data_IF_790285445292
#
_entry.id   IF_790285445292
#
_cell.length_a   1.000
_cell.length_b   1.000
_cell.length_c   1.000
_cell.angle_alpha   90.00
_cell.angle_beta   90.00
_cell.angle_gamma   90.00
#
_symmetry.space_group_name_H-M   'P 1'
#
loop_
_entity.id
_entity.type
_entity.pdbx_description
1 polymer ?
#
# COMPACT_ATOMS: atom_id res chain seq x y z
N UNK A 1 -49.71 50.98 -17.59
CA UNK A 1 -49.00 52.36 -17.69
C UNK A 1 -47.55 52.00 -17.27
N UNK A 2 -46.50 52.51 -18.45
CA UNK A 2 -46.13 53.72 -18.66
C UNK A 2 -44.83 53.92 -18.08
N UNK A 3 -43.48 53.92 -18.50
CA UNK A 3 -43.20 53.87 -19.71
C UNK A 3 -41.81 54.47 -19.36
N UNK A 4 -40.69 54.00 -20.53
CA UNK A 4 -39.79 54.94 -21.29
C UNK A 4 -39.15 55.76 -20.14
N UNK A 5 -37.96 55.85 -20.45
CA UNK A 5 -36.91 56.21 -21.87
C UNK A 5 -35.41 56.56 -21.25
N UNK A 6 -34.14 55.72 -21.93
CA UNK A 6 -33.74 56.09 -22.74
C UNK A 6 -32.71 57.39 -23.32
N UNK A 7 -31.39 57.32 -23.49
CA UNK A 7 -30.78 58.18 -24.35
C UNK A 7 -29.37 58.78 -23.76
N UNK A 8 -28.19 58.86 -24.00
CA UNK A 8 -27.45 58.70 -25.25
C UNK A 8 -26.27 59.18 -25.26
N UNK A 9 -25.68 58.97 -25.79
CA UNK A 9 -23.87 59.57 -25.83
C UNK A 9 -23.97 60.85 -25.85
N UNK A 10 -22.49 61.66 -26.22
CA UNK A 10 -21.63 61.48 -27.07
C UNK A 10 -20.31 62.20 -26.96
N UNK A 11 -19.73 61.81 -28.31
CA UNK A 11 -17.90 61.30 -28.44
C UNK A 11 -17.61 62.75 -28.26
N UNK A 12 -15.91 62.41 -27.83
CA UNK A 12 -14.81 63.12 -28.83
C UNK A 12 -14.59 64.52 -29.13
N UNK A 13 -13.60 65.12 -28.69
CA UNK A 13 -12.51 65.06 -29.49
C UNK A 13 -10.76 65.10 -29.69
N UNK A 14 -10.40 65.03 -30.55
CA UNK A 14 -8.83 64.47 -30.78
C UNK A 14 -7.90 65.88 -31.04
N UNK A 15 -6.49 65.88 -30.63
CA UNK A 15 -5.38 66.36 -30.83
C UNK A 15 -4.67 67.38 -30.72
N UNK A 16 -3.47 67.91 -30.74
CA UNK A 16 -2.40 67.42 -31.65
C UNK A 16 -1.20 67.34 -30.49
N UNK A 17 -0.03 66.57 -31.25
CA UNK A 17 1.38 66.54 -30.64
C UNK A 17 2.25 67.78 -31.12
N UNK A 18 3.28 67.57 -29.91
CA UNK A 18 4.63 68.44 -30.83
C UNK A 18 5.62 67.18 -30.65
N UNK A 19 6.42 67.45 -32.06
CA UNK A 19 7.51 66.52 -32.24
C UNK A 19 8.57 67.03 -31.11
N UNK A 20 9.69 66.54 -30.52
CA UNK A 20 10.63 66.89 -30.42
C UNK A 20 12.29 65.98 -30.02
N UNK A 21 13.07 66.24 -31.53
CA UNK A 21 14.19 65.74 -31.36
C UNK A 21 15.20 65.34 -30.35
N UNK A 22 15.76 65.01 -29.93
CA UNK A 22 17.14 64.71 -28.85
C UNK A 22 17.67 63.53 -29.72
N UNK A 23 19.28 63.52 -29.85
CA UNK A 23 20.42 63.08 -30.17
C UNK A 23 20.51 61.66 -29.42
N UNK A 24 21.27 61.15 -30.54
CA UNK A 24 21.79 59.52 -29.87
C UNK A 24 23.25 59.32 -29.49
N UNK A 25 23.61 59.25 -28.03
CA UNK A 25 24.80 58.76 -28.04
C UNK A 25 24.89 56.90 -27.41
N UNK A 26 26.51 56.51 -28.48
CA UNK A 26 26.24 55.46 -28.50
C UNK A 26 25.95 54.22 -27.10
N UNK A 27 25.20 53.63 -26.85
CA UNK A 27 25.05 52.10 -26.32
C UNK A 27 26.06 51.53 -26.26
N UNK A 28 26.71 51.20 -25.13
CA UNK A 28 27.71 50.02 -24.73
C UNK A 28 27.11 48.77 -24.13
N UNK A 29 27.22 47.69 -25.09
CA UNK A 29 26.69 46.24 -25.10
C UNK A 29 26.62 45.82 -23.63
N UNK A 30 25.35 45.51 -23.08
CA UNK A 30 24.72 44.82 -22.37
C UNK A 30 25.75 43.80 -22.19
N UNK A 31 25.90 42.96 -21.76
CA UNK A 31 26.48 41.33 -21.70
C UNK A 31 25.25 40.54 -21.38
N UNK A 32 25.18 39.53 -22.56
CA UNK A 32 24.11 38.85 -22.81
C UNK A 32 23.94 37.21 -21.60
N UNK A 33 23.79 37.76 -20.48
CA UNK A 33 23.41 36.25 -19.82
C UNK A 33 22.85 35.08 -20.60
N UNK A 34 23.95 34.09 -20.86
CA UNK A 34 23.41 32.39 -21.66
C UNK A 34 22.41 32.39 -21.00
N UNK A 35 21.21 31.71 -20.48
CA UNK A 35 20.53 30.98 -19.76
C UNK A 35 21.37 29.58 -19.98
N UNK A 36 21.41 29.43 -18.14
CA UNK A 36 21.78 28.33 -17.78
C UNK A 36 21.26 26.83 -18.02
N UNK A 37 21.51 26.20 -18.22
CA UNK A 37 20.72 24.81 -18.92
C UNK A 37 20.31 24.04 -17.60
N UNK A 38 18.85 24.37 -18.35
CA UNK A 38 17.52 23.25 -17.33
C UNK A 38 18.36 22.18 -17.29
N UNK A 39 18.28 21.40 -16.10
CA UNK A 39 18.64 20.03 -15.93
C UNK A 39 17.64 19.33 -16.96
N UNK A 40 18.38 18.38 -17.56
CA UNK A 40 16.99 17.38 -18.52
C UNK A 40 16.40 16.39 -17.16
N UNK A 41 15.57 15.99 -17.58
CA UNK A 41 14.59 15.45 -16.65
C UNK A 41 15.32 14.25 -16.62
N UNK A 42 16.26 13.75 -15.55
CA UNK A 42 16.93 12.48 -15.45
C UNK A 42 16.21 11.02 -15.54
N UNK A 43 15.85 10.29 -16.23
CA UNK A 43 15.18 9.41 -16.81
C UNK A 43 15.66 8.60 -15.31
N UNK A 44 14.70 8.16 -14.36
CA UNK A 44 15.01 7.17 -13.66
C UNK A 44 16.19 6.22 -13.89
N UNK A 45 16.96 5.43 -13.14
CA UNK A 45 17.66 4.16 -14.21
C UNK A 45 16.69 2.74 -14.01
N UNK A 46 16.69 2.40 -15.44
CA UNK A 46 15.83 1.41 -15.46
C UNK A 46 15.92 -0.12 -14.83
N UNK A 47 15.66 -1.15 -13.95
CA UNK A 47 16.13 -1.89 -13.44
C UNK A 47 15.79 -2.50 -12.51
N UNK A 48 16.36 -3.30 -11.46
CA UNK A 48 16.04 -4.09 -10.53
C UNK A 48 16.78 -2.54 -9.15
N UNK A 49 16.30 -2.61 -7.79
CA UNK A 49 16.60 -1.52 -7.15
C UNK A 49 16.55 -2.23 -6.19
N UNK A 50 17.93 -1.53 -5.38
CA UNK A 50 18.31 -2.20 -3.85
C UNK A 50 18.28 -1.17 -2.85
N UNK A 51 18.13 -1.44 -1.62
CA UNK A 51 17.92 -0.43 -0.84
C UNK A 51 19.61 -0.07 -0.12
N UNK A 52 19.90 1.65 0.31
CA UNK A 52 21.06 1.92 0.46
C UNK A 52 22.10 1.80 1.37
N UNK A 53 21.90 1.18 2.02
CA UNK A 53 21.85 0.60 3.37
C UNK A 53 21.71 1.85 4.32
N UNK A 54 21.55 3.07 4.24
CA UNK A 54 20.85 4.34 4.80
C UNK A 54 19.96 4.67 5.53
N UNK A 55 19.44 4.13 6.58
CA UNK A 55 18.16 4.06 7.28
C UNK A 55 17.80 4.83 8.44
N UNK A 56 17.11 5.71 8.04
CA UNK A 56 16.67 7.13 9.14
C UNK A 56 15.46 6.64 9.89
N UNK A 57 15.61 6.51 11.19
CA UNK A 57 13.97 6.27 12.04
C UNK A 57 13.40 7.98 11.60
N UNK A 58 12.08 7.50 11.81
CA UNK A 58 11.30 8.50 11.08
C UNK A 58 10.41 8.74 12.54
N UNK A 59 9.72 7.69 12.55
CA UNK A 59 9.10 7.41 14.30
C UNK A 59 9.15 6.44 14.98
N UNK A 60 9.05 6.46 16.27
CA UNK A 60 9.21 5.33 17.07
C UNK A 60 7.81 5.27 18.14
N UNK A 61 7.78 4.83 18.88
CA UNK A 61 6.46 3.98 20.37
C UNK A 61 4.85 3.93 19.59
N UNK A 62 4.95 3.17 18.36
CA UNK A 62 4.15 2.56 17.59
C UNK A 62 3.02 1.93 18.38
N UNK A 63 1.57 1.20 18.75
CA UNK A 63 1.15 0.23 18.80
C UNK A 63 1.08 -0.99 18.40
N UNK A 64 2.13 -1.87 17.80
CA UNK A 64 1.81 -2.79 16.51
C UNK A 64 1.23 -2.26 15.75
N UNK A 65 1.85 -1.36 14.81
CA UNK A 65 1.69 -0.95 13.77
C UNK A 65 1.29 -2.02 12.24
N UNK A 66 0.20 -2.24 11.60
CA UNK A 66 0.29 -2.65 10.86
C UNK A 66 -0.05 -2.69 9.09
N UNK A 67 -0.10 -1.47 8.86
CA UNK A 67 -0.20 -1.04 7.49
C UNK A 67 -0.18 0.55 7.52
N UNK A 68 0.51 0.78 6.35
CA UNK A 68 0.30 2.53 5.76
C UNK A 68 -0.15 2.68 4.70
N UNK A 69 -0.39 3.88 4.30
CA UNK A 69 -0.69 4.56 2.80
C UNK A 69 -0.40 6.24 2.94
N UNK A 70 0.20 6.37 1.65
CA UNK A 70 1.16 7.83 1.63
C UNK A 70 -0.51 8.72 1.11
N UNK A 71 -0.19 10.10 1.33
CA UNK A 71 -1.26 11.25 0.94
C UNK A 71 0.27 11.61 -0.12
N UNK A 72 -0.68 12.62 -0.64
CA UNK A 72 0.08 13.31 -1.84
C UNK A 72 1.13 14.09 -1.09
N UNK A 73 1.22 14.84 -0.24
CA UNK A 73 1.98 15.40 0.49
C UNK A 73 3.55 15.09 0.61
N UNK A 74 3.16 13.58 0.91
CA UNK A 74 4.57 12.68 1.52
C UNK A 74 3.94 12.01 3.16
N UNK A 75 2.71 12.86 3.62
CA UNK A 75 2.40 12.34 5.02
C UNK A 75 2.04 10.52 4.55
N UNK A 76 2.00 9.89 5.77
CA UNK A 76 1.63 8.55 5.66
C UNK A 76 0.21 8.49 6.76
N UNK A 77 -0.67 7.97 6.82
CA UNK A 77 -1.52 7.26 7.23
C UNK A 77 -1.13 5.76 8.22
N UNK A 78 -1.31 5.47 8.93
CA UNK A 78 -0.80 3.98 9.84
C UNK A 78 -1.80 3.36 10.78
N UNK A 79 -1.67 2.66 10.77
CA UNK A 79 -3.10 1.71 11.29
C UNK A 79 -2.62 1.00 12.86
N UNK A 80 -2.35 1.26 13.86
CA UNK A 80 -2.14 0.69 14.70
C UNK A 80 -3.03 -0.34 15.34
N UNK A 81 -2.87 -1.67 15.03
CA UNK A 81 -3.69 -3.17 15.13
C UNK A 81 -4.40 -3.11 16.52
N UNK A 82 -3.40 -2.76 17.94
CA UNK A 82 -4.56 -2.94 19.44
C UNK A 82 -5.41 -2.01 19.90
N UNK A 83 -4.94 -0.84 19.25
CA UNK A 83 -5.28 0.62 19.77
C UNK A 83 -6.62 1.16 18.99
N UNK A 84 -6.81 0.16 17.85
CA UNK A 84 -7.70 0.77 16.46
C UNK A 84 -7.64 1.98 15.70
N UNK A 85 -6.49 2.82 16.09
CA UNK A 85 -5.56 3.98 15.88
C UNK A 85 -5.68 4.36 14.41
N UNK A 86 -6.13 5.35 13.85
CA UNK A 86 -5.19 5.84 12.84
C UNK A 86 -4.33 6.97 13.46
N UNK A 87 -3.04 7.08 12.80
CA UNK A 87 -1.91 8.01 13.11
C UNK A 87 -1.81 8.44 11.80
N UNK A 88 -1.49 9.76 11.56
CA UNK A 88 -1.16 10.24 10.75
C UNK A 88 0.53 10.69 11.16
N UNK A 89 1.40 10.64 10.16
CA UNK A 89 2.93 10.55 10.37
C UNK A 89 3.50 11.58 9.10
N UNK A 90 3.87 12.79 9.70
CA UNK A 90 4.64 13.52 8.71
C UNK A 90 5.79 13.40 8.24
N UNK A 91 6.17 13.79 7.27
CA UNK A 91 7.71 13.16 6.23
C UNK A 91 8.88 13.56 7.64
N UNK A 92 8.94 14.52 8.31
CA UNK A 92 9.60 14.96 9.26
C UNK A 92 9.07 14.35 10.94
N UNK A 93 8.54 13.45 10.45
CA UNK A 93 8.23 12.36 12.00
C UNK A 93 7.23 12.88 12.93
N UNK A 94 6.83 14.39 12.49
CA UNK A 94 5.77 14.77 13.79
C UNK A 94 4.22 13.03 13.12
N UNK A 95 3.68 13.17 15.00
CA UNK A 95 2.93 12.15 14.67
C UNK A 95 1.77 12.75 15.04
N UNK A 96 0.10 12.53 14.41
CA UNK A 96 -0.37 13.19 15.04
C UNK A 96 -1.85 11.56 15.02
N UNK A 97 -2.45 11.97 16.18
CA UNK A 97 -3.47 11.17 16.42
C UNK A 97 -5.18 11.42 15.76
N UNK A 98 -5.31 10.41 14.76
CA UNK A 98 -6.53 10.82 13.34
C UNK A 98 -7.83 10.52 14.29
N UNK A 99 -7.55 8.95 14.18
CA UNK A 99 -8.75 8.42 15.43
C UNK A 99 -8.93 7.08 15.19
N UNK A 100 -10.00 7.22 16.01
CA UNK A 100 -10.20 5.26 17.03
C UNK A 100 -11.16 4.49 15.76
N UNK A 101 -11.11 3.84 14.96
CA UNK A 101 -11.69 3.15 14.28
C UNK A 101 -13.24 2.64 14.57
N UNK A 102 -14.32 2.88 15.05
CA UNK A 102 -15.27 2.41 15.96
C UNK A 102 -15.30 0.62 15.42
N UNK A 103 -15.84 -0.47 16.54
CA UNK A 103 -16.13 -1.62 15.96
C UNK A 103 -14.90 -2.45 15.78
N UNK A 104 -13.53 -2.76 16.23
CA UNK A 104 -12.35 -3.23 15.91
C UNK A 104 -12.63 -4.12 17.31
N UNK A 105 -12.25 -5.06 17.37
CA UNK A 105 -11.99 -6.36 18.28
C UNK A 105 -11.04 -7.06 18.22
N UNK A 106 -9.94 -6.38 18.92
CA UNK A 106 -8.58 -6.67 18.71
C UNK A 106 -8.39 -8.27 19.66
N UNK A 107 -7.55 -9.08 18.55
CA UNK A 107 -7.33 -10.23 19.62
C UNK A 107 -6.59 -11.14 18.90
N UNK A 108 -5.38 -11.71 19.40
CA UNK A 108 -4.72 -12.77 18.78
C UNK A 108 -3.86 -11.63 17.46
N UNK A 109 -4.20 -12.15 16.35
CA UNK A 109 -3.28 -11.74 14.86
C UNK A 109 -4.45 -10.75 14.43
N UNK A 110 -6.06 -10.72 14.52
CA UNK A 110 -6.97 -9.84 14.61
C UNK A 110 -6.72 -8.40 15.02
N UNK A 111 -7.24 -7.24 14.54
CA UNK A 111 -7.48 -5.60 15.10
C UNK A 111 -7.61 -4.91 14.09
N UNK A 112 -7.19 -3.43 14.00
CA UNK A 112 -6.99 -3.09 13.11
C UNK A 112 -5.97 -3.24 12.21
N UNK A 113 -6.42 -3.62 10.79
CA UNK A 113 -5.54 -4.37 9.84
C UNK A 113 -4.61 -3.32 8.55
N UNK A 114 -5.02 -3.84 7.44
CA UNK A 114 -4.99 -3.13 6.09
C UNK A 114 -5.79 -1.45 6.26
N UNK A 115 -5.30 -0.57 5.62
CA UNK A 115 -5.02 0.40 4.70
C UNK A 115 -5.33 0.42 3.56
N UNK A 116 -6.07 1.48 2.71
CA UNK A 116 -6.03 2.00 1.36
C UNK A 116 -6.93 3.19 1.02
N UNK A 117 -6.42 4.02 0.40
CA UNK A 117 -7.01 5.14 -0.04
C UNK A 117 -6.95 4.93 -1.55
N UNK A 118 -8.64 5.73 -1.51
CA UNK A 118 -9.20 6.09 -3.20
C UNK A 118 -10.02 7.02 -3.15
N UNK A 119 -9.39 8.05 -4.09
CA UNK A 119 -9.93 9.11 -3.99
C UNK A 119 -10.47 10.20 -2.74
N UNK A 120 -11.50 10.46 -2.50
CA UNK A 120 -11.81 10.87 -0.93
C UNK A 120 -12.03 10.21 0.20
N UNK A 121 -12.05 8.51 0.10
CA UNK A 121 -12.07 7.63 0.96
C UNK A 121 -10.97 7.27 1.02
N UNK A 122 -11.17 6.83 2.67
CA UNK A 122 -10.38 6.02 3.74
C UNK A 122 -11.05 4.65 3.42
N UNK A 123 -10.23 3.63 2.92
CA UNK A 123 -10.54 2.03 3.60
C UNK A 123 -9.81 1.33 4.57
N UNK A 124 -10.50 0.73 4.94
CA UNK A 124 -9.59 -0.19 6.36
C UNK A 124 -10.64 -1.33 6.36
N UNK A 125 -9.28 -2.60 6.63
CA UNK A 125 -9.97 -3.87 7.06
C UNK A 125 -9.71 -4.15 8.50
N UNK A 126 -10.57 -4.81 9.10
CA UNK A 126 -10.29 -5.11 10.27
C UNK A 126 -11.01 -6.04 11.30
N UNK A 127 -10.38 -6.83 12.20
CA UNK A 127 -11.59 -7.54 12.84
C UNK A 127 -12.24 -7.26 13.61
N UNK A 128 -13.53 -7.35 13.64
CA UNK A 128 -15.14 -6.95 14.63
C UNK A 128 -15.26 -8.24 15.76
N UNK A 129 -16.52 -8.15 16.10
CA UNK A 129 -16.81 -9.35 17.08
C UNK A 129 -16.96 -10.40 16.82
N UNK A 130 -17.51 -10.30 15.36
CA UNK A 130 -18.27 -11.73 14.91
C UNK A 130 -17.85 -11.87 13.48
N UNK A 131 -17.27 -11.25 12.67
CA UNK A 131 -16.09 -11.24 11.45
C UNK A 131 -14.81 -10.66 11.49
N UNK A 132 -14.77 -10.60 10.09
CA UNK A 132 -13.39 -9.53 9.54
C UNK A 132 -14.37 -8.33 8.22
N UNK A 133 -14.18 -7.09 8.05
CA UNK A 133 -14.48 -6.93 7.67
C UNK A 133 -13.87 -5.85 6.94
N UNK A 134 -14.05 -5.14 5.60
CA UNK A 134 -14.01 -3.60 5.56
C UNK A 134 -14.71 -2.92 5.45
N UNK A 135 -14.37 -1.31 5.54
CA UNK A 135 -15.16 -0.42 5.66
C UNK A 135 -14.60 0.73 4.71
N UNK A 136 -15.32 1.75 4.60
CA UNK A 136 -14.64 2.74 4.18
C UNK A 136 -15.08 4.39 5.33
N UNK A 137 -14.60 5.06 5.09
CA UNK A 137 -14.55 6.80 6.01
C UNK A 137 -14.18 7.64 5.20
N UNK A 138 -15.17 8.38 4.54
CA UNK A 138 -14.80 9.90 4.18
C UNK A 138 -13.22 10.66 5.41
N UNK A 139 -12.42 11.36 4.42
CA UNK A 139 -10.94 11.43 5.25
C UNK A 139 -10.68 12.90 4.36
N UNK A 140 -10.59 13.79 5.32
CA UNK A 140 -10.70 15.30 4.97
C UNK A 140 -9.43 16.30 5.23
N UNK A 141 -8.23 15.08 5.72
CA UNK A 141 -7.18 15.28 6.01
C UNK A 141 -6.62 15.73 7.28
N UNK A 142 -7.61 15.62 7.95
CA UNK A 142 -7.59 16.14 10.02
C UNK A 142 -8.28 15.04 10.38
N UNK A 143 -9.80 14.68 9.97
CA UNK A 143 -10.34 14.07 10.98
C UNK A 143 -11.51 12.51 9.84
N UNK A 144 -11.80 11.40 10.20
CA UNK A 144 -12.51 10.28 9.87
C UNK A 144 -14.01 11.01 9.78
N UNK A 145 -14.49 10.81 8.44
CA UNK A 145 -16.27 10.54 8.45
C UNK A 145 -16.72 9.67 9.15
N UNK A 146 -17.87 9.67 8.97
CA UNK A 146 -19.23 8.07 8.85
C UNK A 146 -18.37 6.84 8.56
N UNK A 147 -18.70 5.82 9.22
CA UNK A 147 -18.24 4.48 9.13
C UNK A 147 -19.36 4.00 7.82
N UNK A 148 -18.85 3.18 6.95
CA UNK A 148 -20.06 2.71 5.53
C UNK A 148 -19.34 1.57 5.87
N UNK A 149 -19.82 0.26 5.62
CA UNK A 149 -19.65 -1.16 5.46
C UNK A 149 -19.63 -1.46 4.42
N UNK A 150 -18.31 -2.09 3.90
CA UNK A 150 -18.48 -2.37 2.24
C UNK A 150 -18.23 -4.13 1.93
N UNK A 151 -17.48 -4.73 2.77
CA UNK A 151 -17.63 -6.05 3.00
C UNK A 151 -17.80 -6.29 4.10
N UNK A 152 -18.01 -7.25 4.94
CA UNK A 152 -18.35 -7.84 5.73
C UNK A 152 -18.73 -9.50 5.66
N UNK A 153 -18.74 -10.33 7.11
CA UNK A 153 -19.46 -11.91 7.11
C UNK A 153 -17.72 -12.39 6.29
N UNK A 154 -16.55 -11.92 6.44
CA UNK A 154 -15.37 -12.63 6.06
C UNK A 154 -14.85 -13.50 7.35
N UNK A 155 -15.04 -14.85 7.09
CA UNK A 155 -14.55 -15.73 8.46
C UNK A 155 -13.17 -14.68 9.72
N UNK A 156 -13.63 -15.38 10.60
CA UNK A 156 -12.49 -14.61 11.38
C UNK A 156 -11.89 -15.62 12.42
N UNK A 157 -10.35 -15.88 13.00
CA UNK A 157 -10.02 -16.70 14.48
C UNK A 157 -9.12 -15.80 14.83
N UNK A 158 -8.54 -16.53 16.17
CA UNK A 158 -7.02 -16.18 16.58
C UNK A 158 -6.08 -15.81 15.55
N UNK A 159 -6.36 -16.46 14.49
CA UNK A 159 -5.04 -16.34 13.98
C UNK A 159 -5.83 -16.34 12.19
N UNK A 160 -4.82 -16.01 11.06
CA UNK A 160 -5.13 -16.49 9.78
C UNK A 160 -6.27 -15.70 9.35
N UNK A 161 -6.29 -14.17 9.89
CA UNK A 161 -7.49 -13.22 9.71
C UNK A 161 -6.89 -12.72 7.93
N UNK A 162 -6.08 -12.85 7.62
CA UNK A 162 -6.04 -11.42 6.25
C UNK A 162 -5.17 -10.32 6.38
N UNK A 163 -5.87 -9.89 5.80
CA UNK A 163 -5.94 -8.66 6.36
C UNK A 163 -5.18 -7.01 5.37
N UNK A 164 -4.85 -7.54 4.26
CA UNK A 164 -3.94 -6.49 3.19
C UNK A 164 -5.22 -6.41 2.14
N UNK A 165 -5.57 -5.26 2.24
CA UNK A 165 -6.06 -4.55 1.18
C UNK A 165 -5.73 -3.30 0.22
N UNK A 166 -5.93 -3.61 -1.36
CA UNK A 166 -5.31 -2.69 -2.22
C UNK A 166 -6.17 -2.40 -3.47
N UNK A 167 -6.09 -0.75 -3.91
CA UNK A 167 -6.64 -0.64 -5.27
C UNK A 167 -5.47 -1.47 -6.38
N UNK A 168 -6.43 -1.90 -7.21
CA UNK A 168 -5.75 -2.66 -8.32
C UNK A 168 -5.98 -1.11 -9.52
N UNK A 169 -4.99 -0.96 -10.60
CA UNK A 169 -4.85 -0.43 -11.97
C UNK A 169 -6.31 0.09 -12.19
N UNK A 170 -6.91 -1.16 -12.36
CA UNK A 170 -8.70 -1.65 -12.64
C UNK A 170 -9.43 -0.33 -11.50
N UNK A 171 -9.22 -0.02 -10.86
CA UNK A 171 -9.91 0.50 -9.74
C UNK A 171 -10.75 0.00 -8.89
N UNK A 172 -10.39 -1.24 -8.86
CA UNK A 172 -11.33 -2.29 -7.88
C UNK A 172 -10.00 -2.65 -6.81
N UNK A 173 -10.92 -2.89 -5.67
CA UNK A 173 -10.67 -3.13 -4.26
C UNK A 173 -10.08 -4.51 -4.64
N UNK A 174 -8.60 -4.90 -4.08
CA UNK A 174 -8.40 -6.24 -3.89
C UNK A 174 -8.42 -6.49 -2.16
N UNK A 175 -8.83 -7.80 -1.80
CA UNK A 175 -8.88 -7.77 -0.66
C UNK A 175 -7.94 -9.66 0.04
N UNK A 176 -6.97 -9.32 0.87
CA UNK A 176 -6.53 -10.69 0.98
C UNK A 176 -6.75 -11.16 2.45
N UNK A 177 -7.77 -12.38 2.13
CA UNK A 177 -8.58 -12.96 3.29
C UNK A 177 -8.12 -14.20 3.72
N UNK A 178 -8.05 -14.63 4.72
CA UNK A 178 -7.16 -15.69 5.42
C UNK A 178 -7.92 -16.66 5.82
N UNK A 179 -7.76 -17.93 5.65
CA UNK A 179 -8.04 -19.48 5.86
C UNK A 179 -9.29 -19.41 6.84
N UNK A 180 -8.80 -18.71 8.21
CA UNK A 180 -9.64 -18.28 9.60
C UNK A 180 -9.07 -19.38 10.55
N UNK A 181 -8.36 -20.32 10.10
CA UNK A 181 -7.62 -21.28 10.82
C UNK A 181 -8.80 -22.78 10.49
N UNK A 182 -9.47 -22.56 9.16
CA UNK A 182 -9.70 -24.14 8.46
C UNK A 182 -9.60 -23.96 7.37
N UNK A 183 -8.34 -23.93 6.78
CA UNK A 183 -7.65 -24.54 5.39
C UNK A 183 -9.19 -25.25 4.62
N UNK A 184 -9.84 -25.85 5.11
CA UNK A 184 -10.86 -26.82 4.02
C UNK A 184 -11.83 -25.56 3.07
N UNK A 185 -11.74 -24.31 4.15
CA UNK A 185 -12.14 -22.92 2.82
C UNK A 185 -11.79 -22.54 1.79
N UNK A 186 -10.55 -22.83 2.04
CA UNK A 186 -9.38 -22.23 1.03
C UNK A 186 -10.03 -23.60 -0.15
N UNK A 187 -10.32 -24.17 -0.23
CA UNK A 187 -10.78 -25.00 -1.47
C UNK A 187 -12.26 -24.84 -1.74
N UNK A 188 -12.96 -24.28 -0.89
CA UNK A 188 -14.52 -23.96 -1.02
C UNK A 188 -14.43 -22.76 -1.83
N UNK A 189 -15.21 -22.81 -2.87
CA UNK A 189 -15.59 -21.46 -3.77
C UNK A 189 -17.00 -20.62 -2.97
N UNK A 190 -17.23 -21.06 -2.28
CA UNK A 190 -18.80 -20.75 -1.49
C UNK A 190 -18.39 -19.66 -0.13
N UNK A 191 -16.98 -19.99 0.62
CA UNK A 191 -16.55 -19.46 1.53
C UNK A 191 -15.31 -18.37 0.99
N UNK A 192 -15.64 -17.17 1.54
CA UNK A 192 -14.70 -16.12 1.20
C UNK A 192 -13.28 -16.15 2.15
N UNK A 193 -13.12 -17.15 3.03
CA UNK A 193 -12.20 -17.58 3.30
C UNK A 193 -11.09 -18.53 3.01
N UNK A 194 -9.55 -18.08 3.23
CA UNK A 194 -8.78 -18.54 2.16
C UNK A 194 -8.26 -17.72 0.43
N UNK A 195 -8.79 -17.17 0.42
CA UNK A 195 -8.79 -16.14 -0.75
C UNK A 195 -8.27 -14.80 -1.52
N UNK A 196 -7.99 -14.74 -2.39
CA UNK A 196 -8.39 -13.14 -2.70
C UNK A 196 -9.50 -12.54 -3.51
N UNK A 197 -9.67 -12.01 -3.01
CA UNK A 197 -10.97 -10.79 -3.34
C UNK A 197 -10.56 -10.11 -4.05
N UNK A 198 -11.51 -10.03 -4.80
CA UNK A 198 -12.04 -8.69 -5.75
C UNK A 198 -13.30 -7.90 -5.97
N UNK A 199 -13.17 -6.60 -5.44
CA UNK A 199 -14.94 -5.86 -5.76
C UNK A 199 -14.86 -4.58 -5.64
N UNK A 200 -15.84 -3.62 -6.18
CA UNK A 200 -16.05 -2.37 -6.67
C UNK A 200 -15.72 -1.58 -5.61
N UNK A 201 -15.21 -0.50 -5.67
CA UNK A 201 -15.17 0.88 -4.42
C UNK A 201 -16.04 -0.03 -3.21
N UNK A 202 -17.47 0.45 -3.69
CA UNK A 202 -18.57 0.45 -3.14
C UNK A 202 -19.22 -0.99 -2.88
N UNK A 203 -18.22 -2.17 -2.80
CA UNK A 203 -18.21 -3.35 -2.31
C UNK A 203 -19.48 -4.38 -3.20
N UNK A 204 -19.20 -4.07 -4.21
CA UNK A 204 -20.30 -5.17 -5.29
C UNK A 204 -19.37 -5.90 -6.08
N UNK A 205 -20.24 -7.29 -6.23
CA UNK A 205 -19.28 -7.92 -7.01
C UNK A 205 -18.95 -7.69 -8.66
N UNK A 206 -17.92 -7.93 -9.24
CA UNK A 206 -17.61 -7.13 -10.70
C UNK A 206 -18.42 -7.97 -11.87
N UNK A 207 -18.94 -7.75 -13.01
CA UNK A 207 -19.40 -8.75 -13.71
C UNK A 207 -18.25 -9.52 -14.71
N UNK A 208 -17.01 -9.04 -14.32
CA UNK A 208 -15.72 -9.49 -15.23
C UNK A 208 -14.93 -10.55 -14.16
N UNK A 209 -15.57 -10.98 -13.19
CA UNK A 209 -14.56 -11.47 -12.24
C UNK A 209 -14.78 -12.98 -12.83
N UNK A 210 -13.80 -13.53 -12.17
CA UNK A 210 -13.63 -14.80 -12.79
C UNK A 210 -14.56 -15.91 -12.26
N UNK A 211 -15.40 -15.89 -11.13
CA UNK A 211 -16.49 -16.50 -11.06
C UNK A 211 -17.57 -16.11 -10.72
N UNK A 212 -19.03 -16.29 -11.63
CA UNK A 212 -20.36 -15.63 -11.89
C UNK A 212 -21.17 -15.40 -9.97
N UNK A 213 -21.01 -13.61 -10.01
CA UNK A 213 -22.04 -13.29 -9.52
C UNK A 213 -20.33 -13.43 -7.72
N UNK A 214 -19.61 -14.06 -7.89
CA UNK A 214 -18.51 -14.23 -6.79
C UNK A 214 -17.51 -13.02 -6.44
N UNK A 215 -17.26 -12.56 -5.52
CA UNK A 215 -16.16 -11.72 -5.09
C UNK A 215 -14.46 -12.26 -5.21
N UNK A 216 -14.60 -13.71 -5.38
CA UNK A 216 -13.45 -14.25 -5.64
C UNK A 216 -12.29 -14.05 -6.30
N UNK A 217 -11.30 -13.39 -6.30
CA UNK A 217 -10.59 -13.35 -7.87
C UNK A 217 -9.50 -14.88 -7.78
N UNK A 218 -9.13 -14.90 -6.87
CA UNK A 218 -8.01 -16.15 -6.69
C UNK A 218 -8.35 -17.58 -5.28
N UNK A 219 -8.01 -18.62 -4.95
CA UNK A 219 -8.64 -19.40 -4.09
C UNK A 219 -7.43 -20.12 -3.63
N UNK A 220 -7.70 -21.08 -2.85
CA UNK A 220 -6.52 -21.68 -2.37
C UNK A 220 -5.40 -21.17 -1.58
N UNK A 221 -5.53 -20.33 -0.64
CA UNK A 221 -4.46 -19.30 -0.07
C UNK A 221 -5.13 -19.92 1.41
N UNK A 222 -3.58 -19.76 2.36
CA UNK A 222 -3.79 -19.83 3.82
C UNK A 222 -3.94 -18.34 4.53
N UNK A 223 -3.03 -17.39 4.17
CA UNK A 223 -2.88 -16.43 5.18
C UNK A 223 -1.92 -14.93 4.31
N UNK A 224 -2.49 -15.13 3.23
CA UNK A 224 -2.24 -13.59 2.58
C UNK A 224 -1.93 -12.04 3.53
N UNK A 225 -0.99 -11.92 3.48
CA UNK A 225 -0.46 -10.22 4.16
C UNK A 225 -0.01 -9.29 3.69
N UNK A 226 0.72 -9.71 2.23
CA UNK A 226 1.31 -8.68 1.25
C UNK A 226 0.69 -8.98 -0.01
N UNK A 227 0.17 -7.52 -0.40
CA UNK A 227 -0.74 -7.47 -1.76
C UNK A 227 0.33 -6.14 -2.87
N UNK A 228 0.85 -6.19 -3.50
CA UNK A 228 1.41 -5.15 -4.44
C UNK A 228 1.16 -5.32 -5.64
N UNK A 229 0.60 -4.03 -6.68
CA UNK A 229 0.71 -4.32 -8.54
C UNK A 229 2.02 -4.33 -8.78
N UNK A 230 2.55 -4.29 -10.41
CA UNK A 230 3.22 -4.48 -10.77
C UNK A 230 3.07 -3.08 -11.71
N UNK A 231 4.27 -2.77 -12.50
CA UNK A 231 4.09 -1.81 -13.78
C UNK A 231 3.18 -2.57 -14.86
N UNK A 232 3.49 -3.33 -14.73
CA UNK A 232 2.14 -4.05 -15.59
C UNK A 232 0.96 -4.64 -15.61
N UNK A 233 0.83 -4.46 -14.35
CA UNK A 233 -1.01 -4.43 -13.62
C UNK A 233 -0.92 -6.00 -13.09
N UNK A 234 0.41 -6.65 -12.64
CA UNK A 234 0.20 -7.86 -12.29
C UNK A 234 0.18 -7.96 -11.20
N UNK A 235 -0.55 -8.85 -10.03
CA UNK A 235 -1.13 -9.33 -8.94
C UNK A 235 -0.08 -10.21 -8.20
N UNK A 236 1.05 -9.56 -7.11
CA UNK A 236 1.54 -10.10 -6.25
C UNK A 236 0.84 -10.68 -5.01
N UNK A 237 1.49 -11.62 -4.27
CA UNK A 237 0.69 -12.08 -3.00
C UNK A 237 1.73 -12.12 -2.15
N UNK A 238 2.34 -11.90 -1.12
CA UNK A 238 2.94 -12.66 -0.24
C UNK A 238 1.62 -13.47 0.83
N UNK A 239 2.50 -14.88 0.98
CA UNK A 239 1.70 -15.72 1.76
C UNK A 239 2.58 -16.76 3.12
N UNK A 240 1.65 -16.51 4.19
CA UNK A 240 2.35 -17.67 5.00
C UNK A 240 1.83 -19.17 4.88
N UNK A 241 3.30 -19.52 5.08
CA UNK A 241 2.67 -21.48 5.10
C UNK A 241 2.30 -21.70 6.47
N UNK A 242 2.68 -22.75 6.70
CA UNK A 242 2.00 -23.98 7.60
C UNK A 242 3.32 -24.60 8.68
N UNK A 243 4.00 -24.84 8.32
CA UNK A 243 5.07 -25.37 8.61
C UNK A 243 6.48 -25.42 7.90
N UNK A 244 6.29 -25.93 6.78
CA UNK A 244 7.30 -25.70 5.57
C UNK A 244 7.86 -24.84 4.92
N UNK A 245 6.90 -24.14 4.14
CA UNK A 245 6.85 -22.81 3.21
C UNK A 245 6.02 -21.69 3.40
N UNK A 246 6.61 -20.66 3.41
CA UNK A 246 6.26 -19.28 3.06
C UNK A 246 6.14 -18.97 1.47
N UNK A 247 5.39 -17.74 0.94
CA UNK A 247 5.39 -17.99 -0.57
C UNK A 247 5.02 -16.84 -0.93
N UNK A 248 5.80 -16.29 -2.11
CA UNK A 248 5.56 -15.25 -3.01
C UNK A 248 4.88 -15.79 -4.51
N UNK A 249 3.88 -15.08 -4.35
CA UNK A 249 3.11 -15.48 -5.66
C UNK A 249 2.44 -14.43 -6.57
N UNK A 250 2.31 -14.79 -8.07
CA UNK A 250 2.49 -14.15 -8.80
C UNK A 250 0.81 -14.64 -9.32
N UNK A 251 -0.31 -13.61 -8.92
CA UNK A 251 -1.80 -13.69 -9.11
C UNK A 251 -2.07 -13.59 -10.29
N UNK A 252 -3.11 -14.54 -10.79
CA UNK A 252 -4.01 -15.18 -11.71
C UNK A 252 -5.45 -15.16 -11.39
N UNK A 253 -6.27 -14.52 -12.68
CA UNK A 253 -7.49 -14.46 -11.98
C UNK A 253 -7.94 -16.17 -11.88
N UNK A 254 -8.84 -16.93 -11.50
CA UNK A 254 -9.42 -17.63 -11.06
C UNK A 254 -8.65 -18.95 -10.66
N UNK A 255 -7.28 -19.06 -10.88
CA UNK A 255 -6.91 -20.24 -10.43
C UNK A 255 -6.53 -20.42 -9.21
N UNK A 256 -5.86 -21.63 -8.89
CA UNK A 256 -5.88 -22.44 -6.95
C UNK A 256 -4.32 -22.19 -6.86
N UNK A 257 -4.26 -21.99 -5.88
CA UNK A 257 -3.09 -21.67 -5.45
C UNK A 257 -2.50 -22.87 -4.03
N UNK A 258 -3.50 -23.95 -4.19
CA UNK A 258 -3.05 -25.63 -3.63
C UNK A 258 -3.56 -25.80 -2.20
N UNK A 259 -3.48 -24.64 -1.13
CA UNK A 259 -3.73 -24.90 -0.07
C UNK A 259 -5.17 -25.55 0.54
N UNK A 260 -5.39 -26.27 1.44
CA UNK A 260 -4.50 -27.23 2.18
C UNK A 260 -3.83 -28.37 1.47
N UNK A 261 -3.91 -28.41 -0.01
CA UNK A 261 -3.78 -30.02 -0.14
C UNK A 261 -2.03 -30.20 -0.80
N UNK A 262 -1.16 -28.57 -0.81
CA UNK A 262 -0.33 -28.61 -0.87
C UNK A 262 0.54 -27.08 -0.36
N UNK A 263 0.99 -27.01 -0.21
CA UNK A 263 2.54 -26.05 0.37
C UNK A 263 3.84 -26.04 -0.25
N UNK A 264 3.82 -24.84 -0.61
CA UNK A 264 5.09 -24.41 -1.54
C UNK A 264 4.63 -25.47 -3.19
N UNK A 265 5.84 -25.01 -3.59
CA UNK A 265 6.43 -26.17 -5.15
C UNK A 265 6.04 -27.06 -5.08
N UNK A 266 5.02 -27.51 -5.61
CA UNK A 266 4.16 -29.25 -5.75
C UNK A 266 5.00 -29.84 -7.18
N UNK A 267 5.13 -28.99 -8.25
CA UNK A 267 5.10 -29.23 -9.61
C UNK A 267 3.46 -30.18 -10.35
N UNK A 268 2.45 -29.76 -9.96
CA UNK A 268 0.64 -30.53 -9.64
C UNK A 268 0.49 -29.56 -10.81
N UNK A 269 -0.18 -30.01 -12.00
CA UNK A 269 -0.70 -29.10 -13.18
C UNK A 269 -2.48 -28.79 -12.80
N UNK A 270 -2.77 -29.42 -10.84
CA UNK A 270 -3.89 -28.82 -10.83
C UNK A 270 -4.16 -27.54 -9.65
N UNK A 271 -2.69 -27.21 -9.17
CA UNK A 271 -2.31 -25.78 -9.09
C UNK A 271 -1.36 -24.69 -9.52
N UNK A 272 -1.33 -24.12 -8.97
CA UNK A 272 -0.38 -22.67 -9.30
C UNK A 272 1.04 -22.88 -8.71
N UNK A 273 2.43 -23.13 -9.02
CA UNK A 273 3.22 -22.83 -7.72
C UNK A 273 3.24 -21.22 -7.77
N UNK A 274 3.92 -21.33 -6.50
CA UNK A 274 4.79 -20.57 -6.51
C UNK A 274 5.39 -19.79 -6.75
N UNK A 275 6.20 -18.55 -7.32
CA UNK A 275 7.44 -17.91 -7.83
C UNK A 275 8.58 -18.26 -7.13
N UNK A 276 8.55 -18.00 -6.00
CA UNK A 276 9.58 -18.12 -4.41
C UNK A 276 8.99 -18.84 -3.44
N UNK A 277 9.80 -19.69 -2.90
CA UNK A 277 9.41 -20.25 -1.44
C UNK A 277 10.78 -20.20 -0.46
N UNK A 278 10.54 -19.99 0.98
CA UNK A 278 11.52 -19.91 2.04
C UNK A 278 10.83 -20.80 2.98
N UNK A 279 11.91 -21.11 3.67
CA UNK A 279 11.43 -21.99 5.29
C UNK A 279 10.41 -20.77 6.00
N UNK A 280 9.47 -21.23 6.66
CA UNK A 280 9.24 -20.46 7.87
C UNK A 280 9.49 -20.12 8.83
N UNK A 281 11.05 -20.31 8.67
CA UNK A 281 11.98 -19.88 9.95
C UNK A 281 12.45 -18.43 8.95
N UNK A 282 12.76 -18.38 7.81
CA UNK A 282 13.49 -17.32 7.44
C UNK A 282 12.72 -16.37 6.37
N UNK A 283 11.23 -16.03 6.73
CA UNK A 283 10.53 -15.50 6.03
C UNK A 283 9.42 -14.87 6.92
N UNK A 284 7.92 -15.76 7.25
CA UNK A 284 7.03 -15.29 7.83
C UNK A 284 6.71 -13.63 6.60
N UNK A 285 6.34 -13.81 5.84
CA UNK A 285 6.38 -12.78 4.77
C UNK A 285 4.89 -11.92 5.35
N UNK A 286 5.31 -10.85 5.35
CA UNK A 286 3.65 -9.70 5.26
C UNK A 286 3.59 -8.90 4.49
N UNK A 287 3.48 -7.13 4.37
CA UNK A 287 3.47 -6.72 3.35
C UNK A 287 4.23 -6.50 2.44
N UNK A 288 3.83 -6.20 1.06
CA UNK A 288 5.39 -6.34 0.09
C UNK A 288 4.93 -4.72 -0.62
N UNK A 289 5.71 -4.16 -1.06
CA UNK A 289 5.69 -3.22 -1.89
C UNK A 289 6.68 -3.66 -3.06
N UNK A 290 6.25 -3.29 -4.53
CA UNK A 290 6.86 -3.26 -5.80
C UNK A 290 7.43 -1.68 -6.15
N UNK A 291 8.60 -1.88 -7.03
CA UNK A 291 9.17 -0.40 -7.13
C UNK A 291 10.20 -1.08 -8.13
N UNK A 292 10.34 -0.42 -9.54
CA UNK A 292 11.45 -0.38 -10.41
C UNK A 292 11.49 -2.29 -10.87
N UNK A 293 10.65 -2.94 -11.05
CA UNK A 293 11.39 -4.49 -11.37
C UNK A 293 11.56 -5.17 -9.96
N UNK A 294 11.26 -4.84 -8.93
CA UNK A 294 11.51 -5.50 -7.36
C UNK A 294 10.50 -5.39 -6.62
N UNK A 295 10.34 -6.23 -6.09
CA UNK A 295 9.30 -6.39 -4.59
C UNK A 295 10.21 -6.87 -3.42
N UNK A 296 9.79 -5.78 -2.63
CA UNK A 296 10.42 -5.65 -1.44
C UNK A 296 9.45 -6.37 -0.35
N UNK A 297 9.91 -7.49 0.32
CA UNK A 297 9.09 -8.41 1.53
C UNK A 297 9.49 -8.14 2.93
N UNK A 298 8.98 -7.41 3.54
CA UNK A 298 8.96 -7.66 4.71
C UNK A 298 8.78 -9.39 5.70
N UNK A 299 9.60 -9.96 6.53
CA UNK A 299 9.97 -10.70 7.18
C UNK A 299 9.70 -10.47 8.46
N UNK A 300 8.45 -11.15 8.79
CA UNK A 300 7.95 -10.88 10.40
C UNK A 300 9.37 -12.27 11.68
N UNK A 301 9.12 -13.41 10.96
CA UNK A 301 10.28 -14.13 11.93
C UNK A 301 11.13 -14.19 11.77
N UNK A 302 11.63 -14.36 10.18
CA UNK A 302 12.78 -13.83 9.28
C UNK A 302 13.65 -12.72 10.02
N UNK A 303 12.67 -11.59 10.34
CA UNK A 303 13.77 -10.52 10.95
C UNK A 303 14.53 -9.66 9.64
N UNK A 304 13.70 -9.47 8.64
CA UNK A 304 14.87 -9.23 7.24
C UNK A 304 13.81 -8.72 5.77
N UNK A 305 14.46 -7.20 5.73
CA UNK A 305 13.56 -7.06 3.89
C UNK A 305 14.20 -8.60 3.20
N UNK A 306 13.67 -9.09 2.59
CA UNK A 306 13.93 -9.68 0.82
C UNK A 306 13.77 -8.35 -0.02
N UNK A 307 14.53 -8.20 -0.66
CA UNK A 307 14.78 -7.48 -2.30
C UNK A 307 14.66 -8.66 -3.00
N UNK A 308 13.20 -8.62 -4.30
CA UNK A 308 13.21 -10.05 -5.07
C UNK A 308 13.04 -9.03 -6.28
N UNK A 309 14.27 -9.40 -7.21
CA UNK A 309 14.39 -8.94 -8.69
C UNK A 309 13.17 -9.56 -9.64
N UNK A 310 11.84 -8.52 -9.92
CA UNK A 310 10.78 -9.01 -10.48
C UNK A 310 10.53 -9.05 -12.43
N UNK A 311 12.07 -8.62 -12.93
CA UNK A 311 11.93 -8.48 -14.69
C UNK A 311 10.46 -9.57 -15.03
N UNK A 312 9.97 -8.80 -15.82
CA UNK A 312 8.95 -9.48 -17.07
C UNK A 312 8.16 -10.74 -15.97
N UNK A 313 7.69 -10.68 -14.53
CA UNK A 313 6.75 -11.25 -14.12
C UNK A 313 7.67 -12.37 -13.33
N UNK A 314 8.83 -12.61 -13.96
CA UNK A 314 9.43 -13.83 -13.09
C UNK A 314 10.73 -13.46 -12.06
N UNK A 315 10.41 -14.25 -11.33
CA UNK A 315 11.31 -14.27 -10.09
C UNK A 315 12.59 -14.18 -10.36
N UNK A 316 13.88 -13.24 -9.66
CA UNK A 316 15.06 -13.31 -9.57
C UNK A 316 15.58 -14.06 -8.36
N UNK A 317 16.82 -14.49 -7.89
CA UNK A 317 17.01 -14.48 -6.78
C UNK A 317 16.89 -13.42 -5.62
N UNK A 318 16.33 -13.82 -4.69
CA UNK A 318 16.03 -13.15 -3.44
C UNK A 318 17.69 -12.26 -2.97
N UNK A 319 17.44 -11.47 -2.52
CA UNK A 319 18.49 -10.92 -1.02
C UNK A 319 18.11 -10.61 0.04
N UNK A 320 18.87 -10.85 1.07
CA UNK A 320 18.16 -10.12 2.55
C UNK A 320 19.14 -8.97 2.81
N UNK A 321 18.25 -8.07 3.73
CA UNK A 321 18.61 -7.12 3.68
C UNK A 321 18.41 -6.50 5.46
N UNK A 322 19.17 -5.26 5.87
CA UNK A 322 18.77 -5.64 7.59
C UNK A 322 18.44 -7.06 8.72
N UNK A 323 19.02 -7.83 8.01
CA UNK A 323 18.98 -9.04 8.90
C UNK A 323 19.06 -8.93 10.66
N UNK A 324 18.26 -9.13 10.74
CA UNK A 324 17.86 -8.80 12.85
C UNK A 324 18.44 -7.63 13.24
N UNK A 325 18.29 -6.86 12.49
CA UNK A 325 19.09 -5.43 13.12
C UNK A 325 18.12 -4.22 13.51
N UNK A 326 16.59 -4.67 12.73
CA UNK A 326 14.95 -4.17 13.56
C UNK A 326 14.22 -4.56 13.86
N UNK A 327 14.56 -5.99 13.95
CA UNK A 327 13.89 -6.51 14.57
C UNK A 327 12.65 -7.67 13.37
N UNK A 328 11.53 -7.86 13.64
CA UNK A 328 10.35 -8.01 12.93
C UNK A 328 10.03 -7.13 12.25
N UNK A 329 9.76 -7.15 10.53
CA UNK A 329 9.55 -6.04 10.00
C UNK A 329 8.07 -6.35 9.22
N UNK A 330 7.19 -5.65 9.36
CA UNK A 330 5.58 -5.90 9.19
C UNK A 330 5.17 -5.36 7.67
N UNK A 331 5.60 -3.84 7.40
CA UNK A 331 4.90 -3.85 6.07
C UNK A 331 6.29 -3.07 5.15
N UNK A 332 6.61 -3.13 4.07
CA UNK A 332 7.12 -2.11 3.31
C UNK A 332 5.96 -1.44 2.51
N UNK A 333 6.46 -0.28 2.25
CA UNK A 333 5.88 0.18 1.13
C UNK A 333 6.55 1.53 0.82
N UNK A 334 6.05 2.08 -0.72
CA UNK A 334 7.11 2.94 -1.04
C UNK A 334 6.33 4.50 -1.26
N UNK A 335 7.40 5.30 -0.78
CA UNK A 335 6.76 6.59 -0.60
C UNK A 335 7.10 7.36 -1.87
N UNK A 336 6.01 8.36 -1.87
CA UNK A 336 6.32 9.65 -3.49
C UNK A 336 7.20 10.35 -3.71
N UNK A 337 8.13 10.24 -2.65
CA UNK A 337 10.16 10.55 -2.47
C UNK A 337 10.15 9.65 -3.28
N UNK A 338 9.81 8.58 -3.57
CA UNK A 338 11.01 7.09 -3.77
C UNK A 338 12.21 6.34 -2.99
N UNK A 339 11.58 6.79 -1.58
CA UNK A 339 12.19 6.09 -0.76
C UNK A 339 11.39 4.78 -0.32
N UNK A 340 11.78 3.86 0.09
CA UNK A 340 10.83 2.88 0.98
C UNK A 340 10.85 3.14 2.51
N UNK A 341 9.77 2.86 3.00
CA UNK A 341 9.27 2.55 4.33
C UNK A 341 8.87 2.19 4.89
N UNK A 342 9.41 1.36 6.06
CA UNK A 342 9.24 -0.26 6.78
C UNK A 342 8.73 0.20 8.11
N UNK A 343 7.70 -0.92 8.49
CA UNK A 343 7.08 -0.70 9.29
C UNK A 343 8.05 -2.16 10.67
N UNK A 344 8.17 -1.88 11.89
CA UNK A 344 8.51 -2.62 12.68
C UNK A 344 7.21 -3.43 13.21
N UNK A 345 7.63 -4.27 13.91
CA UNK A 345 6.82 -5.18 14.62
C UNK A 345 6.74 -6.42 16.01
N UNK A 346 7.84 -5.57 16.82
CA UNK A 346 8.38 -5.93 17.89
C UNK A 346 7.83 -5.97 18.93
N UNK A 347 6.54 -5.25 19.11
CA UNK A 347 5.66 -5.32 19.88
C UNK A 347 4.14 -6.52 20.04
N UNK A 348 3.88 -6.88 19.39
CA UNK A 348 3.09 -7.85 18.80
C UNK A 348 3.60 -9.02 19.86
N UNK A 349 4.05 -9.24 20.96
CA UNK A 349 3.82 -10.22 21.71
C UNK A 349 4.78 -11.74 21.19
N UNK A 350 4.92 -11.75 20.15
CA UNK A 350 6.03 -12.56 18.88
C UNK A 350 7.32 -12.00 18.77
N UNK A 351 7.76 -11.16 19.66
CA UNK A 351 9.16 -11.10 19.51
C UNK A 351 10.11 -12.03 20.48
N UNK A 352 11.35 -12.60 19.64
CA UNK A 352 11.82 -13.75 20.57
C UNK A 352 12.59 -12.64 21.58
N UNK A 353 13.37 -11.69 21.28
CA UNK A 353 14.24 -10.75 22.05
C UNK A 353 13.09 -10.00 22.90
N UNK A 354 11.77 -9.63 22.62
CA UNK A 354 11.38 -8.69 23.36
C UNK A 354 11.52 -7.43 22.32
N UNK A 355 10.64 -6.12 22.65
CA UNK A 355 10.41 -5.31 21.71
C UNK A 355 11.66 -4.46 22.22
N UNK A 356 12.61 -3.70 21.83
CA UNK A 356 13.48 -2.53 22.03
C UNK A 356 12.50 -1.17 22.70
N UNK A 357 13.82 -0.02 23.13
CA UNK A 357 13.19 1.04 23.84
C UNK A 357 12.13 1.52 22.79
N UNK A 358 12.67 1.93 21.54
CA UNK A 358 12.06 2.46 20.36
C UNK A 358 11.13 2.02 19.75
N UNK A 359 10.40 0.60 19.77
CA UNK A 359 9.77 0.06 19.17
C UNK A 359 7.92 0.42 19.63
N UNK A 360 7.38 -0.21 18.60
CA UNK A 360 7.69 -0.09 17.24
C UNK A 360 7.52 1.29 16.25
N UNK A 361 8.47 1.13 15.31
CA UNK A 361 9.41 2.38 14.67
C UNK A 361 8.63 2.27 12.86
N UNK A 362 8.77 3.57 12.40
CA UNK A 362 8.90 3.27 11.19
C UNK A 362 10.40 3.76 10.73
N UNK A 363 10.62 3.44 9.84
CA UNK A 363 12.56 3.57 8.94
C UNK A 363 12.09 3.82 7.47
N UNK A 364 12.86 4.64 7.33
CA UNK A 364 12.88 5.60 5.47
C UNK A 364 14.66 4.50 5.14
N UNK A 365 14.08 4.07 4.36
CA UNK A 365 15.22 3.56 3.16
C UNK A 365 15.53 4.13 1.94
N UNK A 366 16.21 4.46 1.49
CA UNK A 366 16.91 5.27 0.12
C UNK A 366 17.25 3.78 -1.23
N UNK A 367 16.80 3.94 -2.38
CA UNK A 367 16.68 3.29 -2.86
C UNK A 367 17.57 3.68 -4.38
N UNK A 368 18.65 2.66 -4.61
CA UNK A 368 19.64 2.92 -5.76
C UNK A 368 19.04 1.91 -7.33
#
# INVERSE_FOLDING_TARGET
MAGCTAASEPETPVEPTPTSTVDETPNSPTPTVSPSPTPEPTTPPAGPVEPTGDVQVIVTDLDVPWDLAFLDDGSALVTERNTARIRLVEPDGELTDIGEVPGVSASGEGGLLGIALHQDWLYVMFTAGGDNRVVRMEFDGDSLGELEVIVEGLPKAGIHNGGRIVFGPDGMLYIGAGDANDGARAQDLDSPAGKILRVTPDGDVPDDNPFDGSPVWSYGHRNVQGLAFDDEGRLWASEFGQNTWDELNLIEAGENYGWPEVEGIAEDDEFIDPVLQWSTDEASPSGIAYARDTIFMAGLRGQRLWQIPVPDGSAGEPEAFFDGEYGRLRHAELAPDGSLWLLTNNTDGRSRSGPGPDDDRILRVGLE
#
